data_IF_297716597393
#
_entry.id   IF_297716597393
#
_cell.length_a   1.000
_cell.length_b   1.000
_cell.length_c   1.000
_cell.angle_alpha   90.00
_cell.angle_beta   90.00
_cell.angle_gamma   90.00
#
_symmetry.space_group_name_H-M   'P 1'
#
loop_
_entity.id
_entity.type
_entity.pdbx_description
1 polymer ?
#
# COMPACT_ATOMS: atom_id res chain seq x y z
N UNK A 1 -4.87 27.34 -14.98
CA UNK A 1 -5.58 28.01 -13.76
C UNK A 1 -5.85 27.02 -12.66
N UNK A 2 -4.58 27.66 -11.76
CA UNK A 2 -4.55 26.53 -10.55
C UNK A 2 -5.15 27.25 -9.36
N UNK A 3 -6.39 26.65 -8.88
CA UNK A 3 -7.31 26.57 -8.11
C UNK A 3 -6.55 27.28 -6.39
N UNK A 4 -7.11 28.05 -5.90
CA UNK A 4 -5.82 28.91 -4.43
C UNK A 4 -5.73 27.35 -3.59
N UNK A 5 -5.21 27.61 -2.86
CA UNK A 5 -4.66 26.63 -1.55
C UNK A 5 -5.90 26.70 -0.90
N UNK A 6 -6.33 25.55 -0.17
CA UNK A 6 -7.68 25.12 0.68
C UNK A 6 -6.76 25.45 1.71
N UNK A 7 -7.11 26.36 3.03
CA UNK A 7 -6.35 27.02 4.09
C UNK A 7 -7.02 25.99 5.36
N UNK A 8 -8.46 25.25 5.10
CA UNK A 8 -9.24 25.92 6.25
C UNK A 8 -10.40 24.29 6.21
N UNK A 9 -8.75 22.98 5.66
CA UNK A 9 -9.13 21.35 6.42
C UNK A 9 -8.84 21.30 7.62
N UNK A 10 -10.00 21.46 8.61
CA UNK A 10 -9.12 20.34 9.89
C UNK A 10 -9.16 18.85 9.45
N UNK A 11 -8.14 18.45 9.32
CA UNK A 11 -7.82 17.05 9.01
C UNK A 11 -7.83 16.32 10.06
N UNK A 12 -9.04 15.35 10.53
CA UNK A 12 -8.96 14.76 11.26
C UNK A 12 -8.13 13.43 11.55
N UNK A 13 -7.03 13.11 12.35
CA UNK A 13 -6.42 12.28 12.24
C UNK A 13 -6.55 10.56 12.01
N UNK A 14 -6.45 10.08 11.22
CA UNK A 14 -7.06 8.50 10.52
C UNK A 14 -5.67 7.87 11.23
N UNK A 15 -6.12 6.99 12.18
CA UNK A 15 -5.11 5.40 12.69
C UNK A 15 -4.66 4.86 11.45
N UNK A 16 -5.11 4.70 10.21
CA UNK A 16 -4.54 4.04 8.51
C UNK A 16 -3.94 5.39 8.28
N UNK A 17 -2.59 4.64 8.36
CA UNK A 17 -1.91 5.20 7.05
C UNK A 17 -2.44 4.39 5.69
N UNK A 18 -2.59 6.02 5.25
CA UNK A 18 -2.70 5.64 3.71
C UNK A 18 -1.54 4.61 2.67
N UNK A 19 -2.02 3.27 1.84
CA UNK A 19 -1.60 2.67 0.99
C UNK A 19 -0.06 2.97 0.46
N UNK A 20 1.26 2.66 1.15
CA UNK A 20 2.50 3.10 0.58
C UNK A 20 2.61 2.84 -0.43
N UNK A 21 3.48 3.02 -2.06
CA UNK A 21 3.52 2.47 -2.69
C UNK A 21 4.77 2.80 -3.43
N UNK A 22 5.39 1.54 -4.27
CA UNK A 22 6.59 1.46 -4.77
C UNK A 22 6.62 3.39 -5.74
N UNK A 23 7.97 3.43 -5.38
CA UNK A 23 8.56 4.58 -5.95
C UNK A 23 8.68 4.68 -7.08
N UNK A 24 8.65 4.81 -8.18
CA UNK A 24 8.93 5.13 -9.10
C UNK A 24 9.59 6.74 -9.58
N UNK A 25 10.15 7.20 -10.01
CA UNK A 25 10.92 8.69 -9.85
C UNK A 25 10.13 9.36 -10.52
N UNK A 26 9.06 10.03 -9.91
CA UNK A 26 7.81 11.01 -10.87
C UNK A 26 8.17 12.52 -10.27
N UNK A 27 8.20 13.58 -11.29
CA UNK A 27 8.44 15.02 -10.62
C UNK A 27 7.33 14.92 -9.70
N UNK A 28 8.03 15.21 -8.57
CA UNK A 28 7.01 15.45 -6.80
C UNK A 28 7.26 17.25 -7.60
N UNK A 29 5.33 17.56 -7.44
CA UNK A 29 5.02 19.10 -7.47
C UNK A 29 4.24 19.55 -8.74
N UNK A 30 3.64 18.69 -9.71
CA UNK A 30 3.32 18.66 -10.88
C UNK A 30 1.73 18.38 -10.59
N UNK A 31 1.25 18.26 -9.26
CA UNK A 31 -0.42 17.45 -9.09
C UNK A 31 -0.74 17.61 -8.15
N UNK A 32 0.12 17.34 -7.14
CA UNK A 32 0.09 17.27 -5.56
C UNK A 32 0.52 17.82 -4.64
N UNK A 33 0.00 19.38 -4.35
CA UNK A 33 0.76 20.25 -3.07
C UNK A 33 0.35 19.55 -1.94
N UNK A 34 1.86 19.49 -1.43
CA UNK A 34 2.17 19.34 -0.11
C UNK A 34 1.79 20.96 1.30
N UNK A 35 0.49 20.03 1.64
CA UNK A 35 -0.42 21.07 2.81
C UNK A 35 -0.13 20.49 3.90
N UNK A 36 1.17 19.57 4.32
CA UNK A 36 1.96 19.63 5.40
C UNK A 36 2.69 18.89 5.64
N UNK A 37 3.68 18.80 6.53
CA UNK A 37 4.58 18.03 7.18
C UNK A 37 4.11 17.50 8.60
N UNK A 38 3.63 16.19 8.93
CA UNK A 38 3.58 15.64 10.12
C UNK A 38 5.12 14.61 10.41
N UNK A 39 5.27 14.89 11.54
CA UNK A 39 6.26 14.12 11.98
C UNK A 39 6.15 12.31 12.22
N UNK A 40 6.25 11.52 11.63
CA UNK A 40 6.17 9.90 11.46
C UNK A 40 7.10 9.64 12.30
N UNK A 41 6.90 8.47 13.53
CA UNK A 41 7.82 7.23 13.90
C UNK A 41 7.71 6.46 12.91
N UNK A 42 9.06 6.18 12.03
CA UNK A 42 9.14 4.75 11.38
C UNK A 42 9.01 3.89 11.98
N UNK A 43 8.92 3.83 13.12
CA UNK A 43 8.19 2.29 13.90
C UNK A 43 7.21 1.79 13.86
N UNK A 44 6.23 3.23 13.62
CA UNK A 44 4.94 3.04 13.58
C UNK A 44 4.11 2.90 12.50
N UNK A 45 5.29 2.67 11.47
CA UNK A 45 4.65 2.87 10.02
C UNK A 45 3.79 1.46 9.55
N UNK A 46 2.93 1.84 9.00
CA UNK A 46 2.26 0.20 8.42
C UNK A 46 1.66 0.11 7.06
N UNK A 47 2.31 -0.95 6.20
CA UNK A 47 2.34 -0.62 4.68
C UNK A 47 1.02 -1.74 4.36
N UNK A 48 0.53 -1.62 3.63
CA UNK A 48 -0.61 -2.74 2.79
C UNK A 48 0.27 -3.84 2.64
N UNK A 49 -0.50 -5.15 2.78
CA UNK A 49 0.30 -6.50 2.11
C UNK A 49 -0.46 -6.75 0.88
N UNK A 50 0.34 -6.79 -0.21
CA UNK A 50 0.15 -7.19 -1.47
C UNK A 50 0.27 -8.75 -1.97
N UNK A 51 0.10 -9.19 -2.85
CA UNK A 51 -0.10 -10.81 -3.49
C UNK A 51 0.15 -9.95 -4.93
N UNK A 52 1.43 -9.51 -5.54
CA UNK A 52 1.57 -8.79 -6.85
C UNK A 52 1.88 -10.66 -7.61
N UNK A 53 1.13 -10.54 -8.96
CA UNK A 53 1.69 -11.83 -9.85
C UNK A 53 2.37 -11.24 -11.08
N UNK A 54 2.97 -12.32 -11.63
CA UNK A 54 3.85 -11.89 -12.97
C UNK A 54 4.33 -10.64 -13.69
N UNK A 55 4.88 -9.67 -12.57
CA UNK A 55 5.64 -9.00 -12.91
C UNK A 55 6.63 -8.79 -11.67
N UNK A 56 6.61 -9.78 -11.11
CA UNK A 56 8.47 -9.98 -10.26
C UNK A 56 9.75 -10.63 -11.70
N UNK A 57 10.78 -10.02 -10.98
CA UNK A 57 11.41 -10.50 -12.65
C UNK A 57 11.75 -11.76 -12.53
N UNK A 58 11.43 -12.80 -11.74
CA UNK A 58 11.44 -14.35 -12.39
C UNK A 58 9.82 -15.34 -12.79
N UNK A 59 9.52 -14.27 -13.44
CA UNK A 59 7.42 -14.51 -13.38
C UNK A 59 6.71 -15.24 -12.50
N UNK A 60 7.73 -15.38 -11.29
CA UNK A 60 6.56 -15.89 -9.71
C UNK A 60 5.69 -14.71 -9.19
N UNK A 61 5.20 -15.07 -8.07
CA UNK A 61 4.37 -14.30 -7.52
C UNK A 61 5.41 -14.10 -6.17
N UNK A 62 5.34 -12.68 -5.70
CA UNK A 62 5.60 -12.15 -4.61
C UNK A 62 4.48 -11.75 -3.54
N UNK A 63 5.03 -11.72 -2.64
CA UNK A 63 4.11 -10.86 -1.48
C UNK A 63 5.10 -9.51 -1.49
N UNK A 64 4.16 -8.70 -1.10
CA UNK A 64 5.31 -7.05 -0.63
C UNK A 64 4.68 -6.57 0.37
N UNK A 65 5.51 -5.58 0.69
CA UNK A 65 4.51 -4.71 1.98
C UNK A 65 6.03 -3.90 2.11
N UNK A 66 5.68 -2.25 1.87
CA UNK A 66 6.54 -1.27 1.56
C UNK A 66 7.52 -1.53 0.94
N UNK A 67 9.05 -2.04 1.35
CA UNK A 67 9.89 -2.30 0.53
C UNK A 67 10.60 -3.63 0.31
N UNK A 68 9.87 -3.82 1.41
CA UNK A 68 9.67 -5.53 1.33
C UNK A 68 9.61 -6.35 0.10
N UNK A 69 10.06 -7.07 -0.45
CA UNK A 69 9.60 -8.27 -2.33
C UNK A 69 10.10 -9.36 -1.57
N UNK A 70 9.14 -9.98 -1.45
CA UNK A 70 9.59 -11.43 -0.73
C UNK A 70 8.72 -12.63 -1.48
N UNK A 71 9.90 -13.37 -2.91
CA UNK A 71 8.94 -14.18 -4.09
C UNK A 71 8.32 -15.70 -3.42
N UNK A 72 7.55 -15.74 -3.41
CA UNK A 72 6.74 -16.85 -3.24
C UNK A 72 6.30 -17.86 -4.53
N UNK A 73 6.71 -18.95 -4.05
CA UNK A 73 6.48 -19.90 -5.09
C UNK A 73 5.36 -20.86 -5.27
N UNK A 74 4.42 -20.18 -6.43
CA UNK A 74 2.98 -20.68 -6.19
C UNK A 74 2.64 -20.73 -7.54
N UNK A 75 1.75 -22.05 -7.71
CA UNK A 75 1.42 -22.35 -9.13
C UNK A 75 0.20 -21.37 -9.54
N UNK A 76 -0.51 -21.27 -10.68
CA UNK A 76 -1.42 -21.24 -11.18
C UNK A 76 -2.59 -21.21 -10.90
N UNK A 77 -2.89 -22.48 -10.65
CA UNK A 77 -4.38 -22.84 -9.67
C UNK A 77 -4.56 -22.19 -8.67
N UNK A 78 -3.64 -22.16 -7.59
CA UNK A 78 -2.91 -21.75 -6.62
C UNK A 78 -3.21 -19.87 -6.56
N UNK A 79 -2.69 -19.19 -7.11
CA UNK A 79 -2.88 -18.18 -7.67
C UNK A 79 -4.16 -17.54 -8.19
N UNK A 80 -4.60 -18.76 -8.58
CA UNK A 80 -6.49 -18.08 -8.79
C UNK A 80 -7.40 -18.13 -7.55
N UNK A 81 -7.22 -18.86 -7.02
CA UNK A 81 -7.74 -19.65 -5.79
C UNK A 81 -7.10 -18.03 -4.76
N UNK A 82 -6.12 -17.37 -4.67
CA UNK A 82 -6.24 -16.85 -3.71
C UNK A 82 -6.37 -15.44 -4.40
N UNK A 83 -6.67 -15.24 -5.64
CA UNK A 83 -7.21 -14.23 -6.07
C UNK A 83 -5.89 -13.30 -6.18
N UNK A 84 -4.71 -13.86 -6.91
CA UNK A 84 -3.38 -13.17 -7.19
C UNK A 84 -4.08 -12.92 -8.70
N UNK A 85 -3.90 -11.48 -8.85
CA UNK A 85 -4.68 -10.80 -10.19
C UNK A 85 -3.82 -9.52 -10.00
N UNK A 86 -3.15 -9.60 -11.79
CA UNK A 86 -2.92 -8.11 -12.02
C UNK A 86 -3.80 -7.28 -12.05
N UNK A 87 -3.57 -6.50 -10.46
CA UNK A 87 -4.39 -5.14 -11.16
C UNK A 87 -3.39 -3.83 -9.68
N UNK A 88 -2.66 -3.88 -10.67
CA UNK A 88 -2.12 -2.57 -10.15
C UNK A 88 -3.05 -1.32 -10.16
N UNK A 89 -3.04 -0.44 -9.20
CA UNK A 89 -4.34 0.10 -8.91
C UNK A 89 -3.23 1.51 -9.51
N UNK A 90 -4.15 2.24 -10.46
CA UNK A 90 -3.21 3.40 -11.35
C UNK A 90 -3.31 4.14 -10.05
N UNK A 91 -2.28 4.98 -10.33
CA UNK A 91 -1.59 6.02 -9.01
C UNK A 91 -2.74 6.91 -8.99
N UNK A 92 -3.34 7.47 -10.46
CA UNK A 92 -4.66 8.34 -10.39
C UNK A 92 -5.74 7.88 -9.28
N UNK A 93 -6.01 6.48 -8.62
CA UNK A 93 -7.06 6.13 -7.68
C UNK A 93 -6.50 6.29 -6.47
N UNK A 94 -5.37 6.62 -6.33
CA UNK A 94 -4.95 6.74 -4.68
C UNK A 94 -5.42 7.96 -3.99
N UNK A 95 -5.79 9.03 -4.67
CA UNK A 95 -6.75 9.83 -3.83
C UNK A 95 -7.98 9.95 -3.20
N UNK A 96 -8.46 9.12 -4.02
CA UNK A 96 -9.80 8.42 -4.16
C UNK A 96 -9.75 6.61 -3.53
N UNK A 97 -9.05 6.23 -3.20
CA UNK A 97 -8.48 5.11 -1.79
C UNK A 97 -8.15 6.00 -0.93
N UNK A 98 -7.95 6.95 -0.50
CA UNK A 98 -7.62 7.53 0.37
C UNK A 98 -8.46 8.40 0.98
N UNK A 99 -9.40 8.78 0.39
CA UNK A 99 -10.96 9.24 0.35
C UNK A 99 -12.08 8.12 1.16
N UNK A 100 -11.56 7.34 0.48
CA UNK A 100 -12.41 6.14 1.07
C UNK A 100 -12.02 5.47 2.14
N UNK A 101 -10.78 5.47 2.77
CA UNK A 101 -10.43 5.29 3.81
C UNK A 101 -10.99 6.22 5.41
N UNK A 102 -10.30 7.87 4.78
CA UNK A 102 -11.31 8.40 5.35
C UNK A 102 -13.15 8.77 5.44
N UNK A 103 -13.85 7.69 5.09
CA UNK A 103 -14.95 8.13 5.00
C UNK A 103 -15.31 9.11 4.04
N UNK A 104 -14.75 9.62 3.41
CA UNK A 104 -15.17 10.68 2.31
C UNK A 104 -15.80 10.20 1.01
N UNK A 105 -16.66 9.55 0.52
CA UNK A 105 -17.05 8.63 -0.57
C UNK A 105 -18.18 10.32 -1.39
N UNK A 106 -18.30 10.68 -0.80
CA UNK A 106 -18.89 12.28 -1.05
C UNK A 106 -17.60 13.25 -1.83
N UNK A 107 -16.63 12.90 -1.95
CA UNK A 107 -15.34 13.50 -2.58
C UNK A 107 -15.24 12.42 -4.16
N UNK A 108 -15.66 11.28 -3.75
CA UNK A 108 -15.32 10.06 -5.16
C UNK A 108 -16.43 9.96 -6.37
N UNK A 109 -15.66 10.74 -7.28
CA UNK A 109 -16.91 10.12 -8.30
C UNK A 109 -17.54 9.05 -8.78
N UNK A 110 -19.07 8.63 -8.67
CA UNK A 110 -19.71 7.68 -8.34
C UNK A 110 -19.31 6.62 -9.25
N UNK A 111 -18.85 6.76 -10.73
CA UNK A 111 -17.95 5.76 -11.17
C UNK A 111 -16.72 5.45 -10.78
N UNK A 112 -15.55 5.77 -9.81
CA UNK A 112 -14.84 5.34 -9.03
C UNK A 112 -14.90 4.60 -8.02
N UNK A 113 -15.98 4.63 -7.17
CA UNK A 113 -16.53 4.42 -5.88
C UNK A 113 -16.16 2.88 -5.40
N UNK A 114 -16.30 2.03 -6.61
CA UNK A 114 -16.14 0.36 -6.56
C UNK A 114 -14.45 0.04 -6.44
N UNK A 115 -14.03 0.67 -6.84
CA UNK A 115 -12.49 0.35 -6.92
C UNK A 115 -11.92 1.36 -6.70
N UNK A 116 -12.17 1.86 -5.00
CA UNK A 116 -10.83 2.51 -4.22
C UNK A 116 -11.21 1.72 -2.93
N UNK A 117 -11.43 0.98 -2.55
CA UNK A 117 -11.91 0.24 -1.81
C UNK A 117 -10.07 -0.69 -1.60
N UNK A 118 -9.63 -0.96 -0.53
CA UNK A 118 -8.18 -1.88 -0.38
C UNK A 118 -8.89 -3.29 0.19
N UNK A 119 -10.36 -3.54 0.24
CA UNK A 119 -10.53 -5.15 0.98
C UNK A 119 -10.25 -6.27 -0.20
N UNK A 120 -9.88 -5.93 -1.35
CA UNK A 120 -9.65 -6.42 -2.39
C UNK A 120 -8.73 -7.11 -3.22
N UNK A 121 -7.21 -5.91 -2.67
CA UNK A 121 -6.35 -5.60 -2.83
C UNK A 121 -5.14 -6.08 -1.20
N UNK A 122 -5.72 -5.30 -0.08
CA UNK A 122 -4.92 -5.77 0.65
C UNK A 122 -5.08 -7.00 1.46
N UNK A 123 -3.88 -8.14 1.62
CA UNK A 123 -4.13 -9.21 2.04
C UNK A 123 -4.49 -8.76 3.85
N UNK A 124 -4.12 -7.87 4.25
CA UNK A 124 -4.83 -7.63 6.03
C UNK A 124 -5.93 -8.24 5.91
N UNK A 125 -7.21 -7.55 4.62
CA UNK A 125 -8.69 -8.18 4.65
C UNK A 125 -8.64 -9.25 4.27
N UNK A 126 -7.72 -10.55 3.74
CA UNK A 126 -7.78 -11.46 2.88
C UNK A 126 -7.92 -12.88 4.27
N UNK A 127 -8.67 -13.23 3.77
CA UNK A 127 -8.77 -14.88 5.03
C UNK A 127 -7.41 -16.21 4.76
N UNK A 128 -6.96 -15.54 3.81
CA UNK A 128 -5.84 -16.50 3.00
C UNK A 128 -4.16 -15.89 3.76
N UNK A 129 -4.27 -14.40 4.52
CA UNK A 129 -3.37 -14.08 5.01
C UNK A 129 -2.40 -15.19 5.76
N UNK A 130 -3.19 -15.72 6.63
CA UNK A 130 -2.07 -16.60 7.73
C UNK A 130 -0.83 -17.55 7.16
N UNK A 131 -1.96 -17.94 5.81
CA UNK A 131 -1.28 -19.17 5.04
C UNK A 131 -0.38 -18.69 3.87
N UNK A 132 -0.58 -17.27 3.88
CA UNK A 132 0.54 -16.56 3.23
C UNK A 132 1.91 -16.50 4.01
N UNK A 133 1.17 -15.68 5.36
CA UNK A 133 2.42 -16.12 6.23
C UNK A 133 3.68 -17.75 6.45
N UNK A 134 3.10 -18.45 6.48
CA UNK A 134 3.51 -19.84 6.61
C UNK A 134 4.77 -20.08 5.04
N UNK A 135 4.41 -19.26 4.49
CA UNK A 135 5.18 -19.18 2.72
C UNK A 135 6.61 -18.31 3.31
N UNK A 136 6.86 -16.97 4.24
CA UNK A 136 7.42 -15.95 3.96
C UNK A 136 8.51 -16.23 5.41
N UNK A 137 10.00 -16.08 5.22
CA UNK A 137 10.50 -16.23 6.02
C UNK A 137 10.73 -15.24 7.36
N UNK A 138 9.43 -14.61 7.55
CA UNK A 138 8.74 -13.16 8.38
C UNK A 138 7.95 -13.56 9.29
N UNK A 139 7.81 -13.41 10.10
CA UNK A 139 6.18 -13.30 11.48
C UNK A 139 5.36 -12.33 10.86
N UNK A 140 3.94 -12.78 10.92
CA UNK A 140 3.21 -11.84 10.89
C UNK A 140 2.85 -11.25 12.32
N UNK A 141 3.29 -10.94 13.28
CA UNK A 141 3.35 -10.60 14.54
C UNK A 141 4.10 -9.93 14.90
N UNK A 142 5.10 -9.32 13.66
CA UNK A 142 6.16 -8.00 14.47
C UNK A 142 5.89 -7.14 13.38
N UNK A 143 6.44 -6.10 13.77
CA UNK A 143 6.21 -4.98 12.85
C UNK A 143 6.60 -4.86 11.48
N UNK A 144 6.24 -4.08 10.94
CA UNK A 144 6.80 -3.23 9.47
C UNK A 144 8.54 -3.14 9.56
N UNK A 145 8.83 -2.80 10.81
CA UNK A 145 9.75 -2.14 11.37
C UNK A 145 11.02 -3.53 11.66
N UNK A 146 10.55 -4.26 12.48
CA UNK A 146 11.31 -5.25 12.83
C UNK A 146 11.15 -6.40 11.41
N UNK A 147 10.12 -6.44 10.65
CA UNK A 147 10.59 -7.79 8.91
C UNK A 147 11.39 -7.15 7.98
N UNK A 148 11.34 -5.38 8.14
CA UNK A 148 12.59 -4.91 6.95
C UNK A 148 14.21 -5.23 7.61
N UNK A 149 14.16 -5.09 9.32
CA UNK A 149 15.51 -5.32 9.41
C UNK A 149 15.81 -6.86 9.56
N UNK A 150 14.95 -8.30 9.74
CA UNK A 150 15.04 -9.36 9.29
C UNK A 150 15.50 -9.75 7.78
N UNK A 151 15.45 -8.63 6.93
CA UNK A 151 15.26 -8.70 5.45
C UNK A 151 16.61 -7.73 5.08
N UNK A 152 17.64 -7.10 6.07
CA UNK A 152 18.86 -6.27 6.14
C UNK A 152 18.20 -5.13 5.54
N UNK A 153 17.25 -5.01 5.23
CA UNK A 153 16.77 -3.36 5.05
C UNK A 153 16.74 -2.36 6.14
N UNK A 154 16.85 -1.06 5.93
CA UNK A 154 16.91 0.26 6.66
C UNK A 154 16.06 0.79 6.28
N UNK A 155 14.69 1.28 7.13
CA UNK A 155 14.24 2.21 7.05
C UNK A 155 14.48 3.79 7.37
N UNK A 156 15.20 2.97 8.56
CA UNK A 156 15.44 4.61 9.06
C UNK A 156 15.87 5.75 8.34
N UNK A 157 17.17 5.01 7.08
CA UNK A 157 17.89 6.08 6.18
C UNK A 157 17.00 7.29 5.55
N UNK A 158 15.35 6.74 5.35
CA UNK A 158 14.70 7.63 5.00
C UNK A 158 13.76 8.61 5.42
N UNK A 159 14.77 9.06 6.74
CA UNK A 159 14.44 10.04 8.13
C UNK A 159 15.80 11.04 8.36
N UNK A 160 16.68 10.47 7.60
CA UNK A 160 18.02 11.25 7.72
C UNK A 160 17.84 11.95 6.24
#
# INVERSE_FOLDING_TARGET
>A
MYSKPITDLEFQKSEILIPGAYVVNDEFGNGWPIIGNIPVDPKTVSFPETLIGHMHARGEVAFECGEISIPIKMDLSRQRELGVYKSPKSTFLWPMMCLTQMDRLDLIPEKYRHCCGLSNSDLRYSKYRDMIYKLLPIKKTDTYFEQQKQMGLDFDRLYD
#
